data_IF_788127219726
#
_entry.id   IF_788127219726
#
_cell.length_a   1.000
_cell.length_b   1.000
_cell.length_c   1.000
_cell.angle_alpha   90.00
_cell.angle_beta   90.00
_cell.angle_gamma   90.00
#
_symmetry.space_group_name_H-M   'P 1'
#
loop_
_entity.id
_entity.type
_entity.pdbx_description
1 polymer ?
#
# COMPACT_ATOMS: atom_id res chain seq x y z
N UNK A 1 31.96 -20.77 -1.11
CA UNK A 1 30.60 -21.61 -2.05
C UNK A 1 30.23 -21.43 -3.29
N UNK A 2 30.21 -22.05 -4.18
CA UNK A 2 29.22 -21.64 -5.10
C UNK A 2 28.15 -21.09 -5.22
N UNK A 3 27.75 -20.25 -5.49
CA UNK A 3 26.61 -19.03 -5.61
C UNK A 3 26.02 -19.65 -6.55
N UNK A 4 24.45 -19.76 -6.05
CA UNK A 4 23.68 -20.24 -6.90
C UNK A 4 23.52 -18.65 -8.02
N UNK A 5 22.92 -19.20 -9.27
CA UNK A 5 22.33 -18.64 -10.60
C UNK A 5 21.24 -18.09 -10.09
N UNK A 6 21.16 -16.83 -10.15
CA UNK A 6 20.13 -15.87 -10.25
C UNK A 6 18.48 -16.51 -10.36
N UNK A 7 18.42 -17.45 -11.76
CA UNK A 7 16.92 -17.48 -11.72
C UNK A 7 16.90 -18.69 -10.77
N UNK A 8 17.46 -20.22 -9.95
CA UNK A 8 17.82 -20.55 -9.32
C UNK A 8 16.98 -20.33 -7.90
N UNK A 9 16.90 -18.94 -7.97
CA UNK A 9 16.73 -17.96 -6.14
C UNK A 9 15.11 -17.98 -6.07
N UNK A 10 14.91 -17.77 -5.13
CA UNK A 10 13.58 -17.54 -4.88
C UNK A 10 13.95 -16.79 -3.27
N UNK A 11 13.36 -15.52 -3.31
CA UNK A 11 13.35 -14.34 -1.85
C UNK A 11 12.07 -14.06 -1.89
N UNK A 12 11.84 -13.66 -0.40
CA UNK A 12 11.08 -12.94 0.36
C UNK A 12 11.16 -11.80 0.95
N UNK A 13 10.78 -11.27 1.26
CA UNK A 13 10.44 -9.44 1.77
C UNK A 13 9.61 -9.43 2.58
N UNK A 14 9.74 -9.12 3.59
CA UNK A 14 8.43 -8.27 4.71
C UNK A 14 8.59 -6.87 3.98
N UNK A 15 7.00 -6.82 3.45
CA UNK A 15 6.68 -5.12 2.91
C UNK A 15 6.91 -3.87 4.06
N UNK A 16 7.59 -3.50 4.46
CA UNK A 16 8.09 -2.40 5.10
C UNK A 16 8.19 -1.07 4.26
N UNK A 17 7.28 -0.44 3.79
CA UNK A 17 7.23 0.61 2.96
C UNK A 17 8.40 0.91 2.21
N UNK A 18 9.08 1.83 1.95
CA UNK A 18 10.03 2.51 1.39
C UNK A 18 10.94 1.57 0.54
N UNK A 19 11.84 0.81 1.67
CA UNK A 19 12.84 0.03 2.03
C UNK A 19 12.47 -0.58 0.54
N UNK A 20 11.55 -1.33 0.96
CA UNK A 20 11.26 -2.97 0.22
C UNK A 20 11.83 -2.72 -1.47
N UNK A 21 10.93 -1.26 -1.83
CA UNK A 21 10.81 -1.07 -3.06
C UNK A 21 12.09 -1.21 -3.86
N UNK A 22 13.20 -0.47 -3.27
CA UNK A 22 13.93 -0.62 -4.02
C UNK A 22 15.09 -2.12 -4.02
N UNK A 23 14.97 -2.69 -3.10
CA UNK A 23 15.66 -3.78 -3.36
C UNK A 23 14.40 -4.78 -4.35
N UNK A 24 13.46 -4.81 -4.02
CA UNK A 24 12.70 -5.76 -5.57
C UNK A 24 12.81 -5.44 -6.32
N UNK A 25 13.00 -4.03 -6.73
CA UNK A 25 13.29 -3.80 -8.44
C UNK A 25 14.98 -4.45 -8.50
N UNK A 26 15.78 -3.83 -7.70
CA UNK A 26 16.91 -4.51 -8.06
C UNK A 26 17.00 -6.47 -8.30
N UNK A 27 16.66 -7.06 -7.21
CA UNK A 27 16.18 -8.15 -6.91
C UNK A 27 15.55 -8.89 -8.79
N UNK A 28 14.47 -8.47 -9.27
CA UNK A 28 13.49 -8.41 -9.82
C UNK A 28 14.36 -8.44 -11.23
N UNK A 29 15.43 -7.11 -11.50
CA UNK A 29 16.49 -6.90 -12.63
C UNK A 29 17.14 -7.61 -12.93
N UNK A 30 17.98 -8.54 -11.33
CA UNK A 30 18.83 -9.51 -11.69
C UNK A 30 18.53 -10.71 -11.79
N UNK A 31 16.68 -10.99 -12.40
CA UNK A 31 16.48 -11.71 -13.33
C UNK A 31 16.12 -13.24 -12.14
N UNK A 32 16.62 -13.03 -10.80
CA UNK A 32 15.70 -13.94 -9.50
C UNK A 32 14.39 -15.32 -9.94
N UNK A 33 14.58 -16.14 -9.45
CA UNK A 33 12.83 -17.06 -10.27
C UNK A 33 12.04 -16.18 -9.70
N UNK A 34 11.74 -15.92 -8.69
CA UNK A 34 10.23 -15.53 -7.89
C UNK A 34 10.90 -14.45 -6.83
N UNK A 35 10.37 -13.33 -7.09
CA UNK A 35 10.34 -12.63 -5.20
C UNK A 35 9.02 -12.70 -4.89
N UNK A 36 8.84 -12.33 -3.33
CA UNK A 36 7.97 -12.23 -2.83
C UNK A 36 7.38 -11.33 -1.93
N UNK A 37 6.80 -10.24 -1.57
CA UNK A 37 6.31 -9.43 -0.84
C UNK A 37 4.99 -9.49 0.05
N UNK A 38 5.72 -9.99 1.13
CA UNK A 38 4.64 -10.80 2.09
C UNK A 38 4.17 -9.32 3.66
N UNK A 39 3.03 -9.85 3.74
CA UNK A 39 2.49 -8.62 4.73
C UNK A 39 2.86 -8.98 6.46
N UNK A 40 3.79 -7.87 6.68
CA UNK A 40 4.19 -7.49 8.47
C UNK A 40 3.12 -8.83 9.13
N UNK A 41 2.29 -9.09 8.68
CA UNK A 41 1.10 -9.52 9.73
C UNK A 41 1.14 -11.00 9.83
N UNK A 42 1.53 -11.76 8.58
CA UNK A 42 1.91 -13.27 8.26
C UNK A 42 2.97 -13.67 8.87
N UNK A 43 4.15 -12.65 8.39
CA UNK A 43 5.46 -12.94 8.95
C UNK A 43 5.11 -13.29 10.30
N UNK A 44 4.82 -12.20 11.04
CA UNK A 44 4.78 -12.03 12.71
C UNK A 44 3.62 -13.25 13.40
N UNK A 45 2.36 -13.50 12.49
CA UNK A 45 1.92 -14.68 12.90
C UNK A 45 2.67 -16.23 12.63
N UNK A 46 3.36 -16.06 11.90
CA UNK A 46 4.26 -17.68 11.74
C UNK A 46 5.37 -17.38 12.45
N UNK A 47 5.72 -16.33 13.29
CA UNK A 47 6.64 -16.08 14.56
C UNK A 47 6.48 -17.04 15.95
N UNK A 48 5.37 -16.12 15.97
CA UNK A 48 4.26 -16.49 16.88
C UNK A 48 4.44 -18.18 17.25
N UNK A 49 4.02 -18.90 16.23
CA UNK A 49 3.46 -20.05 16.11
C UNK A 49 4.66 -20.74 16.05
N UNK A 50 5.96 -20.44 16.02
CA UNK A 50 7.29 -20.91 16.57
C UNK A 50 7.92 -20.46 17.56
N UNK A 51 7.26 -19.63 18.38
CA UNK A 51 7.37 -19.69 20.33
C UNK A 51 8.54 -18.68 19.84
N UNK A 52 8.80 -18.08 18.94
CA UNK A 52 10.05 -17.12 18.61
C UNK A 52 10.09 -15.82 19.79
N UNK A 53 11.54 -16.13 20.60
CA UNK A 53 11.57 -15.66 21.95
C UNK A 53 12.71 -13.95 21.75
N UNK A 54 13.36 -14.65 20.76
CA UNK A 54 14.52 -13.61 20.63
C UNK A 54 14.10 -12.49 18.70
N UNK A 55 14.98 -11.07 19.29
CA UNK A 55 14.29 -10.72 17.78
C UNK A 55 16.32 -10.37 17.45
N UNK A 56 16.21 -10.49 16.04
CA UNK A 56 17.51 -9.49 15.27
C UNK A 56 17.79 -9.46 14.30
N UNK A 57 17.54 -8.96 13.29
CA UNK A 57 18.00 -9.04 11.99
C UNK A 57 18.21 -10.42 11.49
N UNK A 58 19.39 -10.82 11.44
CA UNK A 58 19.24 -12.67 10.98
C UNK A 58 18.55 -13.67 11.57
N UNK A 59 17.35 -13.20 12.44
CA UNK A 59 16.74 -14.05 12.98
C UNK A 59 15.64 -13.74 11.85
N UNK A 60 15.13 -12.13 12.20
CA UNK A 60 14.26 -12.37 11.35
C UNK A 60 14.22 -12.91 9.68
N UNK A 61 15.23 -12.62 9.13
CA UNK A 61 15.91 -12.92 7.83
C UNK A 61 15.74 -14.53 7.65
N UNK A 62 16.19 -14.97 8.51
CA UNK A 62 16.13 -16.65 8.68
C UNK A 62 14.37 -17.11 9.02
N UNK A 63 13.55 -16.35 9.71
CA UNK A 63 12.39 -16.37 9.77
C UNK A 63 11.39 -16.37 8.49
N UNK A 64 11.98 -15.13 7.88
CA UNK A 64 11.24 -15.01 6.61
C UNK A 64 11.48 -16.14 5.66
N UNK A 65 12.64 -16.44 5.51
CA UNK A 65 13.42 -17.57 4.61
C UNK A 65 12.56 -18.85 4.84
N UNK A 66 12.51 -18.96 6.18
CA UNK A 66 11.46 -20.47 6.42
C UNK A 66 9.63 -20.27 6.19
N UNK A 67 9.56 -18.92 6.17
CA UNK A 67 8.07 -18.62 6.30
C UNK A 67 7.98 -18.55 4.33
N UNK A 68 9.08 -18.46 3.81
CA UNK A 68 8.83 -18.92 2.22
C UNK A 68 8.86 -20.18 1.84
N UNK A 69 9.76 -21.30 2.16
CA UNK A 69 9.61 -22.77 2.20
C UNK A 69 8.25 -22.99 2.35
N UNK A 70 7.60 -22.91 3.17
CA UNK A 70 6.37 -23.13 4.17
C UNK A 70 5.25 -23.03 3.68
N UNK A 71 4.92 -21.95 2.87
CA UNK A 71 3.70 -21.24 2.73
C UNK A 71 4.17 -21.31 0.88
N UNK A 72 5.50 -20.90 0.47
CA UNK A 72 5.44 -20.54 -1.30
C UNK A 72 4.62 -20.65 -2.22
N UNK A 73 3.55 -22.16 -2.14
CA UNK A 73 2.62 -22.50 -2.92
C UNK A 73 1.27 -21.59 -2.87
N UNK A 74 1.01 -20.93 -1.67
CA UNK A 74 0.08 -20.30 -1.60
C UNK A 74 0.39 -18.23 -1.56
N UNK A 75 1.43 -18.22 -2.38
CA UNK A 75 2.24 -16.69 -2.70
C UNK A 75 2.20 -16.63 -3.81
N UNK A 76 1.63 -15.69 -4.18
CA UNK A 76 1.88 -15.16 -5.68
C UNK A 76 3.31 -14.04 -5.28
N UNK A 77 3.81 -14.51 -6.78
CA UNK A 77 5.23 -13.85 -6.96
C UNK A 77 5.10 -12.17 -7.16
N UNK A 78 5.94 -11.26 -6.65
CA UNK A 78 5.72 -9.91 -6.93
C UNK A 78 6.26 -9.76 -8.32
N UNK A 79 5.11 -8.58 -8.75
CA UNK A 79 5.68 -8.05 -10.09
C UNK A 79 5.48 -6.37 -9.89
N UNK A 80 6.86 -5.93 -10.55
CA UNK A 80 7.23 -4.43 -10.42
C UNK A 80 5.75 -3.78 -11.16
N UNK A 81 5.40 -2.86 -10.49
CA UNK A 81 4.12 -1.93 -11.41
C UNK A 81 4.26 -1.23 -12.33
N UNK A 82 3.69 -0.76 -13.34
CA UNK A 82 4.18 -0.12 -14.71
C UNK A 82 4.54 1.21 -14.08
N UNK A 83 5.25 2.11 -15.32
CA UNK A 83 5.95 2.97 -14.82
C UNK A 83 4.64 4.16 -14.64
N UNK A 84 3.28 4.13 -15.46
CA UNK A 84 2.15 4.58 -15.25
C UNK A 84 1.82 4.51 -13.38
N UNK A 85 1.58 3.46 -13.23
CA UNK A 85 1.11 2.65 -12.21
C UNK A 85 1.88 3.54 -10.96
N UNK A 86 2.97 3.57 -11.12
CA UNK A 86 4.32 4.02 -10.23
C UNK A 86 3.92 5.59 -10.11
N UNK A 87 3.43 6.19 -11.21
CA UNK A 87 3.37 7.81 -11.48
C UNK A 87 2.31 7.98 -10.54
N UNK A 88 0.72 7.06 -11.02
CA UNK A 88 -0.08 7.48 -9.96
C UNK A 88 0.04 7.24 -8.65
N UNK A 89 0.69 6.04 -8.17
CA UNK A 89 0.76 6.10 -7.02
C UNK A 89 1.38 6.94 -6.20
N UNK A 90 2.55 7.67 -6.60
CA UNK A 90 3.19 8.52 -6.02
C UNK A 90 2.52 9.95 -6.14
N UNK A 91 1.41 10.19 -7.08
CA UNK A 91 0.68 11.61 -7.30
C UNK A 91 -0.25 11.57 -6.20
N UNK A 92 -1.27 10.22 -6.09
CA UNK A 92 -2.61 10.19 -5.31
C UNK A 92 -1.71 10.06 -3.79
N UNK A 93 -1.09 9.65 -3.15
CA UNK A 93 -0.12 9.78 -1.80
C UNK A 93 0.29 11.41 -1.81
N UNK A 94 0.62 12.30 -3.17
CA UNK A 94 0.91 13.56 -2.53
C UNK A 94 -0.41 14.49 -2.42
N UNK A 95 -1.25 13.82 -2.99
CA UNK A 95 -2.53 14.82 -2.83
C UNK A 95 -2.92 14.61 -1.35
N UNK A 96 -2.62 13.04 -0.43
CA UNK A 96 -3.37 12.68 0.93
C UNK A 96 -2.05 13.58 1.61
N UNK A 97 -1.12 13.98 1.26
CA UNK A 97 -0.15 14.77 1.98
C UNK A 97 -0.32 16.28 2.06
N UNK A 98 -0.60 16.57 1.03
CA UNK A 98 -0.94 18.34 0.79
C UNK A 98 -2.52 18.53 1.55
N UNK A 99 -3.59 17.75 1.57
CA UNK A 99 -4.60 17.00 1.87
C UNK A 99 -4.79 17.46 3.78
N UNK A 100 -3.45 16.48 4.12
CA UNK A 100 -3.11 16.45 6.00
C UNK A 100 -2.42 17.65 5.88
N UNK A 101 -1.56 18.13 5.17
CA UNK A 101 -1.06 19.85 5.79
C UNK A 101 -2.15 20.97 5.63
N UNK A 102 -2.90 21.42 4.85
CA UNK A 102 -4.21 21.98 4.51
C UNK A 102 -4.88 21.63 5.53
N UNK A 103 -5.22 20.80 6.51
CA UNK A 103 -6.08 20.10 7.64
C UNK A 103 -5.18 21.20 8.82
N UNK A 104 -3.83 20.43 9.05
CA UNK A 104 -2.89 21.21 9.55
C UNK A 104 -3.06 22.77 9.60
N UNK A 105 -2.84 23.37 8.49
CA UNK A 105 -2.91 25.35 8.00
C UNK A 105 -4.03 25.69 8.85
N UNK A 106 -5.48 24.84 8.27
CA UNK A 106 -6.55 25.12 8.92
C UNK A 106 -6.70 24.77 10.88
N UNK A 107 -6.31 24.20 11.30
CA UNK A 107 -6.27 23.96 12.58
C UNK A 107 -5.45 25.30 13.39
N UNK A 108 -4.51 25.70 12.56
CA UNK A 108 -3.62 26.60 12.93
C UNK A 108 -4.49 28.20 12.78
N UNK A 109 -4.97 27.93 11.56
CA UNK A 109 -5.94 29.60 11.59
C UNK A 109 -6.82 30.06 12.50
N UNK A 110 -7.76 28.38 12.99
CA UNK A 110 -8.47 28.92 13.88
C UNK A 110 -8.23 29.47 15.58
N UNK A 111 -6.85 29.09 15.44
CA UNK A 111 -6.39 29.27 17.11
C UNK A 111 -5.07 30.38 16.57
N UNK A 112 -5.00 30.98 15.58
CA UNK A 112 -4.26 32.42 15.97
C UNK A 112 -4.91 33.55 15.68
N UNK A 113 -4.59 34.19 16.74
CA UNK A 113 -4.85 35.93 16.96
C UNK A 113 -4.39 36.71 16.60
N UNK A 114 -3.46 36.67 15.94
CA UNK A 114 -2.67 38.16 15.25
C UNK A 114 -2.80 37.89 14.09
N UNK A 115 -3.65 39.36 13.23
CA UNK A 115 -3.94 38.80 11.85
C UNK A 115 -2.90 39.29 10.90
N UNK A 116 -1.49 39.53 11.43
CA UNK A 116 -0.44 39.18 10.55
C UNK A 116 -0.01 37.75 10.02
N UNK A 117 -0.52 36.61 11.22
CA UNK A 117 -0.34 35.35 11.42
C UNK A 117 -1.75 35.10 10.41
N UNK A 118 -2.83 35.50 10.88
CA UNK A 118 -3.93 35.29 10.14
C UNK A 118 -3.93 35.19 8.45
N UNK A 119 -3.15 36.31 7.89
CA UNK A 119 -3.05 36.61 6.42
C UNK A 119 -2.41 35.35 5.91
N UNK A 120 -1.24 34.98 6.48
CA UNK A 120 -0.31 34.34 6.20
C UNK A 120 -0.71 32.82 6.10
N UNK A 121 -1.34 32.35 6.95
CA UNK A 121 -1.70 31.47 6.98
C UNK A 121 -3.10 31.04 6.11
N UNK A 122 -3.89 32.20 5.89
CA UNK A 122 -4.66 31.97 4.76
C UNK A 122 -4.25 32.16 3.38
N UNK A 123 -2.95 32.37 3.03
CA UNK A 123 -2.25 32.45 1.76
C UNK A 123 -2.00 31.24 1.61
N UNK A 124 -1.14 30.52 2.43
CA UNK A 124 -0.50 29.28 2.35
C UNK A 124 -1.83 28.31 2.18
N UNK A 125 -2.82 28.13 2.45
CA UNK A 125 -4.11 27.37 2.79
C UNK A 125 -4.33 27.17 1.02
N UNK A 126 -4.49 28.72 0.53
CA UNK A 126 -4.92 28.66 -0.90
C UNK A 126 -3.91 27.98 -1.79
N UNK A 127 -2.73 28.20 -1.60
CA UNK A 127 -1.44 28.06 -1.96
C UNK A 127 -1.54 26.47 -2.16
N UNK A 128 -1.71 25.62 -1.18
CA UNK A 128 -1.55 24.08 -1.35
C UNK A 128 -3.03 23.67 -2.11
N UNK A 129 -3.71 24.49 -1.75
CA UNK A 129 -5.62 23.99 -2.82
C UNK A 129 -5.13 24.43 -3.82
N UNK A 130 -4.22 25.47 -4.52
CA UNK A 130 -3.78 25.28 -6.15
C UNK A 130 -3.19 24.50 -6.08
N UNK A 131 -2.03 24.02 -5.52
CA UNK A 131 -1.61 22.74 -5.73
C UNK A 131 -2.31 21.29 -5.76
N UNK A 132 -3.03 20.96 -5.11
CA UNK A 132 -3.79 19.83 -4.85
C UNK A 132 -4.68 19.87 -6.01
N UNK A 133 -5.57 21.05 -6.50
CA UNK A 133 -6.17 21.04 -7.84
C UNK A 133 -5.07 20.74 -8.96
N UNK A 134 -4.08 21.28 -9.00
CA UNK A 134 -3.04 21.03 -10.20
C UNK A 134 -2.20 19.53 -10.79
N UNK A 135 -2.02 18.81 -9.07
CA UNK A 135 -2.01 17.59 -9.05
C UNK A 135 -3.05 16.67 -9.47
N UNK A 136 -4.11 16.80 -9.24
CA UNK A 136 -5.48 15.77 -9.34
C UNK A 136 -5.79 16.29 -11.04
N UNK A 137 -5.60 17.23 -11.34
CA UNK A 137 -5.59 17.27 -12.99
C UNK A 137 -4.49 16.28 -13.59
N UNK A 138 -3.41 16.61 -12.86
CA UNK A 138 -1.81 15.23 -13.53
C UNK A 138 -2.64 13.91 -13.63
N UNK A 139 -3.07 13.58 -12.28
CA UNK A 139 -3.45 12.79 -12.09
C UNK A 139 -4.78 12.23 -13.20
N UNK A 140 -5.51 12.62 -13.28
CA UNK A 140 -6.73 12.59 -14.28
C UNK A 140 -5.97 12.63 -16.17
N UNK A 141 -4.59 13.28 -16.22
CA UNK A 141 -4.27 13.09 -17.70
C UNK A 141 -3.42 11.77 -17.24
N UNK A 142 -2.60 11.53 -16.51
CA UNK A 142 -2.38 9.89 -16.59
C UNK A 142 -3.25 8.46 -16.91
N UNK A 143 -4.61 9.00 -15.84
CA UNK A 143 -5.81 7.86 -16.55
C UNK A 143 -6.36 8.25 -17.38
N UNK A 144 -6.31 9.50 -18.04
CA UNK A 144 -6.92 8.85 -19.57
C UNK A 144 -5.90 8.73 -20.63
N UNK A 145 -4.58 9.10 -20.24
CA UNK A 145 -3.56 8.21 -21.10
C UNK A 145 -3.66 7.06 -21.12
N UNK A 146 -3.66 6.01 -20.17
CA UNK A 146 -3.74 4.70 -20.27
C UNK A 146 -5.05 4.04 -20.72
N UNK A 147 -5.02 3.19 -21.21
CA UNK A 147 -6.09 2.33 -21.77
C UNK A 147 -7.08 1.81 -20.59
N UNK A 148 -5.76 0.92 -19.57
CA UNK A 148 -6.11 -0.09 -18.87
C UNK A 148 -6.67 0.50 -17.79
N UNK A 149 -5.67 1.89 -17.10
CA UNK A 149 -5.96 2.66 -15.93
C UNK A 149 -7.62 3.12 -16.48
N UNK A 150 -7.88 3.82 -17.46
CA UNK A 150 -9.11 4.60 -17.37
C UNK A 150 -10.15 3.52 -17.32
N UNK A 151 -10.32 2.38 -17.92
CA UNK A 151 -11.33 1.62 -18.08
C UNK A 151 -11.35 0.91 -16.53
N UNK A 152 -10.57 0.44 -15.80
CA UNK A 152 -10.25 0.37 -14.64
C UNK A 152 -11.07 1.44 -13.41
N UNK A 153 -10.82 2.55 -13.69
CA UNK A 153 -11.49 3.95 -13.22
C UNK A 153 -12.71 3.87 -13.06
N UNK A 154 -13.18 3.86 -14.58
CA UNK A 154 -14.51 3.53 -14.83
C UNK A 154 -15.36 2.85 -14.31
N UNK A 155 -14.70 1.54 -14.10
CA UNK A 155 -15.34 0.37 -13.59
C UNK A 155 -15.46 0.28 -11.93
N UNK A 156 -14.15 1.07 -11.30
CA UNK A 156 -14.73 1.46 -9.86
C UNK A 156 -15.80 2.27 -9.61
N UNK A 157 -15.43 3.61 -10.46
CA UNK A 157 -16.41 4.27 -10.40
C UNK A 157 -18.39 4.09 -10.49
N UNK A 158 -18.52 2.88 -11.17
CA UNK A 158 -19.96 2.79 -11.46
C UNK A 158 -20.19 2.12 -10.32
N UNK A 159 -19.82 2.01 -9.47
CA UNK A 159 -20.30 1.74 -7.72
C UNK A 159 -20.68 2.26 -7.03
N UNK A 160 -21.96 2.37 -6.90
CA UNK A 160 -22.75 3.97 -6.00
C UNK A 160 -21.83 3.99 -4.51
N UNK A 161 -21.59 5.39 -4.94
CA UNK A 161 -21.02 5.85 -3.52
C UNK A 161 -19.08 6.19 -3.54
N UNK A 162 -18.95 5.38 -4.83
CA UNK A 162 -17.59 5.62 -4.92
C UNK A 162 -17.39 6.55 -5.97
N UNK A 163 -16.42 7.42 -5.55
CA UNK A 163 -15.95 9.20 -6.24
C UNK A 163 -14.63 9.07 -6.76
N UNK A 164 -14.15 9.93 -7.65
CA UNK A 164 -12.80 10.10 -8.36
C UNK A 164 -11.69 9.92 -6.89
N UNK A 165 -11.93 10.20 -6.10
CA UNK A 165 -11.13 10.44 -5.03
C UNK A 165 -10.47 8.67 -4.56
N UNK A 166 -11.82 8.90 -4.12
CA UNK A 166 -11.38 7.03 -3.86
C UNK A 166 -11.07 6.02 -5.01
N UNK A 167 -11.73 6.12 -6.00
CA UNK A 167 -11.39 5.40 -7.23
C UNK A 167 -9.41 5.34 -7.01
N UNK A 168 -9.37 6.57 -7.68
CA UNK A 168 -7.91 6.75 -7.57
C UNK A 168 -6.96 6.20 -6.65
N UNK A 169 -7.45 6.44 -5.72
CA UNK A 169 -6.92 5.94 -3.92
C UNK A 169 -6.88 4.20 -4.34
N UNK A 170 -8.08 3.42 -4.79
CA UNK A 170 -7.76 1.96 -4.76
C UNK A 170 -6.83 1.65 -6.55
N UNK A 171 -7.32 2.61 -7.15
CA UNK A 171 -5.61 2.46 -8.56
C UNK A 171 -4.40 2.18 -8.22
N UNK A 172 -3.94 3.29 -6.74
CA UNK A 172 -2.61 4.02 -6.50
C UNK A 172 -2.47 2.12 -5.55
N UNK A 173 -2.96 1.68 -4.47
CA UNK A 173 -2.84 1.16 -3.45
C UNK A 173 -3.16 -0.38 -3.41
N UNK A 174 -4.13 -0.77 -4.50
CA UNK A 174 -4.48 -1.97 -4.49
C UNK A 174 -3.97 -2.67 -5.50
N UNK A 175 -3.16 -3.63 -5.34
CA UNK A 175 -2.46 -4.38 -6.59
C UNK A 175 -2.82 -5.21 -7.67
N UNK A 176 -2.54 -5.59 -8.74
CA UNK A 176 -3.18 -6.65 -9.68
C UNK A 176 -4.80 -7.02 -8.54
N UNK A 177 -5.97 -7.01 -9.54
CA UNK A 177 -7.12 -7.53 -8.66
C UNK A 177 -6.98 -9.24 -9.07
N UNK A 178 -6.51 -9.29 -9.80
CA UNK A 178 -5.64 -11.00 -10.12
C UNK A 178 -5.18 -11.66 -8.96
N UNK A 179 -4.42 -11.10 -8.45
CA UNK A 179 -4.06 -11.65 -7.02
C UNK A 179 -4.93 -12.53 -5.89
N UNK A 180 -6.46 -11.93 -6.14
CA UNK A 180 -6.70 -11.98 -5.36
C UNK A 180 -8.24 -13.13 -6.12
N UNK A 181 -8.53 -14.52 -5.60
CA UNK A 181 -9.25 -14.94 -5.81
C UNK A 181 -10.65 -15.02 -5.50
N UNK A 182 -11.13 -13.91 -5.10
CA UNK A 182 -12.24 -13.28 -4.78
C UNK A 182 -12.21 -11.84 -3.68
N UNK A 183 -13.61 -11.33 -3.84
CA UNK A 183 -13.84 -10.15 -3.29
C UNK A 183 -13.42 -10.14 -1.54
N UNK A 184 -13.62 -11.48 -0.82
CA UNK A 184 -13.63 -11.46 0.39
C UNK A 184 -11.55 -11.42 1.39
N UNK A 185 -11.45 -11.89 -0.12
CA UNK A 185 -9.77 -11.87 0.20
C UNK A 185 -9.02 -11.09 0.02
N UNK A 186 -9.44 -9.92 -0.91
CA UNK A 186 -9.17 -8.39 -1.41
C UNK A 186 -9.79 -7.76 -0.16
N UNK A 187 -10.93 -7.93 0.65
CA UNK A 187 -11.74 -6.89 1.65
C UNK A 187 -10.82 -7.54 2.95
N UNK A 188 -10.36 -9.02 3.28
CA UNK A 188 -9.35 -9.53 4.00
C UNK A 188 -8.16 -8.67 4.56
N UNK A 189 -7.18 -8.55 2.98
CA UNK A 189 -6.20 -8.15 2.53
C UNK A 189 -6.11 -6.23 3.10
N UNK A 190 -7.20 -5.73 2.56
CA UNK A 190 -7.30 -4.38 3.17
C UNK A 190 -8.05 -4.03 4.26
N UNK A 191 -7.95 -5.11 5.11
CA UNK A 191 -8.32 -5.25 6.40
C UNK A 191 -10.14 -4.50 6.48
N UNK A 192 -10.75 -4.65 6.05
CA UNK A 192 -12.03 -4.04 6.04
C UNK A 192 -13.35 -4.71 6.24
N UNK A 193 -12.60 -6.48 6.39
CA UNK A 193 -13.71 -7.41 7.11
C UNK A 193 -13.42 -7.66 8.62
N UNK A 194 -14.16 -7.85 9.69
CA UNK A 194 -14.55 -7.82 11.05
C UNK A 194 -14.01 -9.28 11.42
N UNK A 195 -12.69 -9.36 12.19
CA UNK A 195 -12.25 -10.35 12.40
C UNK A 195 -13.28 -11.16 13.62
N UNK A 196 -13.91 -11.87 13.34
CA UNK A 196 -14.01 -13.17 14.13
C UNK A 196 -13.76 -13.54 15.06
N UNK A 197 -13.41 -13.68 16.34
CA UNK A 197 -12.79 -14.35 17.43
C UNK A 197 -13.67 -14.70 18.12
N UNK A 198 -14.29 -16.05 17.79
CA UNK A 198 -14.86 -16.86 18.62
C UNK A 198 -13.46 -18.21 19.14
N UNK A 199 -13.17 -17.79 19.95
CA UNK A 199 -12.45 -18.90 21.11
C UNK A 199 -13.98 -19.68 22.07
N UNK A 200 -14.76 -20.54 21.33
CA UNK A 200 -15.17 -21.23 22.57
C UNK A 200 -16.69 -20.94 21.80
N UNK A 201 -17.74 -21.76 22.41
CA UNK A 201 -19.18 -21.95 21.95
C UNK A 201 -19.92 -20.66 22.73
N UNK A 202 -19.72 -19.73 23.10
CA UNK A 202 -20.46 -18.85 23.90
C UNK A 202 -20.48 -17.24 22.90
N UNK A 203 -21.54 -17.46 22.14
CA UNK A 203 -21.69 -16.12 21.50
C UNK A 203 -21.83 -15.04 22.12
N UNK A 204 -21.57 -13.65 22.54
CA UNK A 204 -22.20 -12.58 22.88
C UNK A 204 -21.28 -11.64 21.69
N UNK A 205 -21.98 -10.77 20.77
CA UNK A 205 -21.34 -9.99 20.33
C UNK A 205 -21.72 -8.58 21.22
N UNK A 206 -19.98 -8.12 21.13
CA UNK A 206 -19.82 -6.89 22.14
C UNK A 206 -19.17 -6.07 21.12
N UNK A 207 -20.39 -4.62 20.64
CA UNK A 207 -20.16 -3.51 19.56
C UNK A 207 -19.16 -2.86 20.29
#
# INVERSE_FOLDING_TARGET
AKLAKPAAISACLEQTGHYSIAISKALHQHGIHALFLVNPRRIKAFGNQKLRRNKSDTADARLIARFLVAEQNDLTPWTPKTTENEQLTDLVRYTESITREIAKLKTKCEAAIDPIVLKSLSRRIKSEQKELAAIRLRINAIIKSSDTIRKSDQLIRSIPGIGEISSHLMLAEIPDLTHFSNARQLAAWAGVTPCHFVSGTSGRPTT
#
